data_IF_721764066265
#
_entry.id   IF_721764066265
#
_cell.length_a   1.000
_cell.length_b   1.000
_cell.length_c   1.000
_cell.angle_alpha   90.00
_cell.angle_beta   90.00
_cell.angle_gamma   90.00
#
_symmetry.space_group_name_H-M   'P 1'
#
loop_
_entity.id
_entity.type
_entity.pdbx_description
1 polymer ?
#
# COMPACT_ATOMS: atom_id res chain seq x y z
N UNK A 1 -1.69 -16.99 -9.22
CA UNK A 1 -3.21 -16.32 -9.02
C UNK A 1 -4.04 -17.15 -8.09
N UNK A 2 -4.15 -17.69 -7.30
CA UNK A 2 -5.41 -18.46 -6.30
C UNK A 2 -6.40 -18.46 -7.54
N UNK A 3 -6.66 -19.46 -7.73
CA UNK A 3 -8.74 -19.43 -8.94
C UNK A 3 -9.34 -18.78 -8.23
N UNK A 4 -9.67 -18.84 -6.64
CA UNK A 4 -10.48 -18.69 -6.17
C UNK A 4 -10.83 -17.00 -5.54
N UNK A 5 -9.58 -16.19 -5.50
CA UNK A 5 -9.54 -15.14 -5.25
C UNK A 5 -9.95 -14.42 -6.97
N UNK A 6 -9.26 -15.09 -7.91
CA UNK A 6 -9.89 -14.24 -9.60
C UNK A 6 -11.23 -14.11 -9.77
N UNK A 7 -11.77 -15.51 -9.30
CA UNK A 7 -13.40 -15.82 -9.48
C UNK A 7 -13.91 -15.04 -8.46
N UNK A 8 -13.30 -14.45 -7.17
CA UNK A 8 -14.33 -13.31 -6.34
C UNK A 8 -13.78 -12.17 -6.83
N UNK A 9 -13.21 -11.58 -7.56
CA UNK A 9 -12.87 -10.26 -7.82
C UNK A 9 -13.46 -10.10 -9.20
N UNK A 10 -13.69 -11.39 -10.10
CA UNK A 10 -14.76 -11.02 -11.61
C UNK A 10 -16.31 -11.05 -11.26
N UNK A 11 -16.55 -11.57 -9.85
CA UNK A 11 -17.95 -11.21 -9.53
C UNK A 11 -18.59 -10.06 -8.74
N UNK A 12 -17.49 -9.19 -8.28
CA UNK A 12 -17.57 -7.97 -7.75
C UNK A 12 -18.54 -6.88 -8.77
N UNK A 13 -19.56 -6.26 -8.15
CA UNK A 13 -20.15 -5.27 -8.37
C UNK A 13 -19.36 -4.23 -8.35
N UNK A 14 -19.19 -3.39 -9.58
CA UNK A 14 -18.33 -2.05 -10.17
C UNK A 14 -19.42 -1.14 -10.34
N UNK A 15 -19.36 -0.22 -9.57
CA UNK A 15 -20.28 0.97 -10.23
C UNK A 15 -19.21 2.16 -11.10
N UNK A 16 -19.88 2.87 -11.91
CA UNK A 16 -19.26 4.29 -12.70
C UNK A 16 -18.85 5.11 -11.86
N UNK A 17 -17.64 5.67 -11.96
CA UNK A 17 -17.30 6.81 -10.90
C UNK A 17 -16.29 7.50 -11.84
N UNK A 18 -16.34 8.79 -11.72
CA UNK A 18 -15.69 9.95 -12.16
C UNK A 18 -14.12 9.93 -11.43
N UNK A 19 -13.51 10.20 -12.88
CA UNK A 19 -11.79 10.99 -12.25
C UNK A 19 -12.58 11.92 -12.09
N UNK A 20 -11.50 12.27 -10.66
CA UNK A 20 -11.69 13.56 -10.09
C UNK A 20 -10.28 14.42 -10.33
N UNK A 21 -9.11 14.09 -10.68
CA UNK A 21 -7.95 14.05 -10.40
C UNK A 21 -7.05 12.96 -10.33
N UNK A 22 -5.49 13.36 -10.97
CA UNK A 22 -4.72 11.86 -11.24
C UNK A 22 -3.70 13.12 -11.02
N UNK A 23 -2.54 12.64 -9.95
CA UNK A 23 -1.76 13.09 -9.56
C UNK A 23 -0.05 12.55 -9.86
N UNK A 24 0.95 13.04 -10.20
CA UNK A 24 2.36 11.90 -10.07
C UNK A 24 2.86 12.17 -9.54
N UNK A 25 3.28 11.25 -8.41
CA UNK A 25 4.16 11.20 -7.37
C UNK A 25 5.50 10.74 -6.97
N UNK A 26 5.25 10.07 -8.38
CA UNK A 26 6.97 9.82 -9.17
C UNK A 26 7.07 9.92 -10.85
N UNK A 27 8.11 9.68 -11.59
CA UNK A 27 8.42 9.13 -12.61
C UNK A 27 7.18 8.18 -13.49
N UNK A 28 7.01 7.24 -12.94
CA UNK A 28 6.19 5.79 -13.25
C UNK A 28 5.08 5.56 -11.97
N UNK A 29 4.88 6.31 -10.94
CA UNK A 29 3.73 6.50 -10.31
C UNK A 29 2.70 7.60 -9.94
N UNK A 30 1.33 7.49 -9.63
CA UNK A 30 0.02 8.01 -9.57
C UNK A 30 -0.98 8.04 -8.64
N UNK A 31 -1.07 8.97 -7.84
CA UNK A 31 -2.56 8.59 -7.20
C UNK A 31 -3.76 9.25 -7.89
N UNK A 32 -4.39 8.71 -8.19
CA UNK A 32 -5.95 8.67 -8.56
C UNK A 32 -6.82 9.19 -7.56
N UNK A 33 -7.85 10.28 -8.32
CA UNK A 33 -9.21 10.15 -7.29
C UNK A 33 -9.96 10.21 -8.07
N UNK A 34 -11.21 9.66 -7.40
CA UNK A 34 -12.51 9.05 -7.96
C UNK A 34 -13.44 9.71 -6.57
N UNK A 35 -15.20 9.73 -7.52
CA UNK A 35 -15.71 10.06 -6.33
C UNK A 35 -16.41 8.82 -5.35
N UNK A 36 -16.39 9.06 -4.15
CA UNK A 36 -16.27 8.44 -3.12
C UNK A 36 -18.34 7.90 -2.66
N UNK A 37 -18.43 7.08 -3.52
CA UNK A 37 -20.01 6.89 -3.26
C UNK A 37 -19.95 5.60 -1.52
N UNK A 38 -19.20 5.24 -1.28
CA UNK A 38 -19.20 4.28 0.19
C UNK A 38 -18.17 5.20 1.10
N UNK A 39 -18.80 4.39 2.28
CA UNK A 39 -17.74 4.61 3.38
C UNK A 39 -16.79 3.39 3.66
N UNK A 40 -15.77 3.74 3.72
CA UNK A 40 -14.81 2.83 3.82
C UNK A 40 -13.67 2.79 5.68
N UNK A 41 -13.25 1.85 5.61
CA UNK A 41 -11.72 1.84 7.11
C UNK A 41 -10.67 1.55 6.32
N UNK A 42 -10.17 2.59 6.81
CA UNK A 42 -8.41 2.39 6.65
C UNK A 42 -7.64 1.37 6.34
N UNK A 43 -6.77 0.91 5.23
CA UNK A 43 -6.58 -0.16 5.17
C UNK A 43 -7.14 -1.01 3.79
N UNK A 44 -8.45 -0.83 3.91
CA UNK A 44 -9.48 -1.30 2.75
C UNK A 44 -9.07 -1.41 1.77
N UNK A 45 -9.14 -2.20 0.19
CA UNK A 45 -9.51 -2.13 -0.89
C UNK A 45 -10.61 -2.53 -1.81
N UNK A 46 -10.51 -1.61 -2.84
CA UNK A 46 -11.12 -1.66 -4.04
C UNK A 46 -10.82 -2.27 -5.11
N UNK A 47 -12.12 -2.72 -6.24
CA UNK A 47 -11.30 -3.74 -7.40
C UNK A 47 -11.60 -2.89 -8.37
N UNK A 48 -10.80 -1.94 -9.26
CA UNK A 48 -10.64 -0.86 -10.49
C UNK A 48 -10.41 -1.36 -11.78
N UNK A 49 -11.23 -1.03 -12.55
CA UNK A 49 -10.66 -0.96 -13.80
C UNK A 49 -11.49 -0.02 -14.89
N UNK A 50 -10.95 0.44 -15.71
CA UNK A 50 -11.13 1.61 -16.94
C UNK A 50 -11.87 0.69 -18.00
N UNK A 51 -12.16 -0.35 -18.05
CA UNK A 51 -13.15 -1.19 -19.21
C UNK A 51 -13.47 -2.33 -18.87
N UNK A 52 -14.96 -2.36 -18.92
CA UNK A 52 -15.81 -3.36 -18.19
C UNK A 52 -14.92 -4.88 -18.66
N UNK A 53 -14.51 -5.06 -20.39
CA UNK A 53 -13.96 -5.71 -20.48
C UNK A 53 -12.83 -6.59 -20.06
N UNK A 54 -11.87 -5.46 -19.21
CA UNK A 54 -10.51 -5.83 -18.54
C UNK A 54 -11.13 -6.55 -17.24
N UNK A 55 -10.65 -7.61 -16.48
CA UNK A 55 -10.28 -7.95 -15.22
C UNK A 55 -9.93 -6.63 -14.46
N UNK A 56 -10.82 -6.60 -13.35
CA UNK A 56 -10.34 -5.34 -12.50
C UNK A 56 -9.14 -6.17 -11.40
N UNK A 57 -8.52 -4.73 -11.08
CA UNK A 57 -7.52 -5.41 -10.07
C UNK A 57 -7.86 -4.52 -8.86
N UNK A 58 -6.93 -5.08 -7.93
CA UNK A 58 -7.43 -4.56 -6.36
C UNK A 58 -6.12 -3.66 -6.41
N UNK A 59 -6.47 -2.53 -5.62
CA UNK A 59 -5.83 -1.35 -5.24
C UNK A 59 -6.40 -0.91 -3.47
N UNK A 60 -5.23 -0.76 -2.42
CA UNK A 60 -5.55 -0.32 -1.54
C UNK A 60 -5.72 0.67 -1.39
N UNK A 61 -6.29 1.51 -0.66
CA UNK A 61 -6.58 3.16 -0.57
C UNK A 61 -6.26 3.69 0.15
N UNK A 62 -5.31 5.17 -0.19
CA UNK A 62 -4.65 6.22 0.32
C UNK A 62 -5.05 7.13 0.84
N UNK A 63 -6.51 7.34 0.57
CA UNK A 63 -6.80 8.40 1.36
C UNK A 63 -7.05 8.48 2.59
N UNK A 64 -7.81 8.96 3.50
CA UNK A 64 -8.60 9.10 4.95
C UNK A 64 -10.30 9.09 4.11
N UNK A 65 -10.84 8.19 5.64
CA UNK A 65 -12.53 8.07 5.20
C UNK A 65 -12.85 9.81 5.11
N UNK A 66 -11.87 10.33 6.15
CA UNK A 66 -12.35 11.65 5.83
C UNK A 66 -12.54 13.14 5.03
N UNK A 67 -11.78 12.36 4.26
CA UNK A 67 -11.14 12.98 2.81
C UNK A 67 -12.37 12.44 1.76
N UNK A 68 -12.55 13.58 0.74
CA UNK A 68 -13.95 13.81 -0.36
C UNK A 68 -13.84 12.55 -1.12
N UNK A 69 -12.59 11.83 -1.38
CA UNK A 69 -12.71 11.27 -2.94
C UNK A 69 -11.77 10.23 -2.20
N UNK A 70 -12.06 8.80 -3.07
CA UNK A 70 -11.25 7.34 -3.09
C UNK A 70 -9.92 7.89 -3.62
N UNK A 71 -8.94 7.53 -3.26
CA UNK A 71 -7.46 7.82 -3.80
C UNK A 71 -6.60 6.58 -3.80
N UNK A 72 -6.34 6.62 -4.72
CA UNK A 72 -5.79 5.16 -5.19
C UNK A 72 -4.39 5.34 -5.73
N UNK A 73 -3.73 4.67 -5.07
CA UNK A 73 -2.18 4.31 -5.55
C UNK A 73 -1.64 3.44 -6.03
N UNK A 74 -1.18 3.53 -7.60
CA UNK A 74 -0.28 2.42 -8.77
C UNK A 74 0.67 3.06 -9.27
N UNK A 75 1.27 2.13 -9.50
CA UNK A 75 2.34 2.21 -10.44
C UNK A 75 2.28 1.73 -11.89
N UNK A 76 2.88 2.36 -12.73
CA UNK A 76 3.04 1.97 -14.25
C UNK A 76 3.78 0.57 -14.43
N UNK A 77 3.08 -0.73 -14.58
CA UNK A 77 3.67 -1.65 -15.27
C UNK A 77 3.91 -1.89 -17.21
N UNK A 78 4.74 -1.39 -17.59
CA UNK A 78 4.90 -1.56 -18.93
C UNK A 78 4.13 -2.53 -19.53
N UNK A 79 4.06 -3.71 -19.27
CA UNK A 79 3.87 -4.71 -19.50
C UNK A 79 2.33 -5.05 -18.97
N UNK A 80 1.47 -4.08 -18.55
CA UNK A 80 -0.07 -4.27 -17.75
C UNK A 80 -0.38 -3.52 -18.74
N UNK A 81 -2.04 -4.32 -18.60
CA UNK A 81 -3.02 -4.31 -19.69
C UNK A 81 -3.73 -2.95 -18.90
N UNK A 82 -3.60 -2.87 -17.64
CA UNK A 82 -4.58 -1.72 -17.45
C UNK A 82 -3.69 -0.19 -16.35
N UNK A 83 -3.09 -0.33 -15.77
CA UNK A 83 -2.29 0.56 -15.34
C UNK A 83 -1.13 1.62 -16.51
N UNK A 84 -0.97 1.44 -17.63
CA UNK A 84 -0.30 1.63 -18.42
C UNK A 84 -1.62 2.92 -19.26
N UNK A 85 -3.65 2.26 -19.29
CA UNK A 85 -4.39 3.43 -19.66
C UNK A 85 -4.76 3.88 -18.32
N UNK A 86 -4.82 3.40 -17.06
CA UNK A 86 -5.65 4.06 -15.73
C UNK A 86 -4.22 5.94 -16.02
N UNK A 87 -2.90 5.82 -16.25
CA UNK A 87 -1.81 7.17 -16.13
C UNK A 87 -2.72 8.02 -17.41
N UNK A 88 -3.32 7.95 -18.11
CA UNK A 88 -3.51 8.14 -19.14
C UNK A 88 -4.90 8.97 -19.25
N UNK A 89 -5.92 8.24 -17.83
CA UNK A 89 -6.85 9.27 -17.27
C UNK A 89 -6.79 10.61 -17.57
N UNK A 90 -8.26 11.15 -17.34
CA UNK A 90 -8.22 12.50 -17.16
C UNK A 90 -9.64 12.52 -16.41
N UNK A 91 -9.48 13.98 -15.42
CA UNK A 91 -10.67 14.17 -14.90
C UNK A 91 -11.89 14.02 -16.11
N UNK A 92 -13.54 13.72 -15.32
CA UNK A 92 -14.50 13.28 -16.28
C UNK A 92 -14.25 12.00 -16.91
N UNK A 93 -13.01 11.26 -17.27
CA UNK A 93 -13.57 9.94 -17.64
C UNK A 93 -13.92 9.22 -16.39
N UNK A 94 -14.59 8.25 -17.09
CA UNK A 94 -15.29 6.74 -16.53
C UNK A 94 -14.51 5.89 -15.89
N UNK A 95 -14.24 5.39 -15.01
CA UNK A 95 -13.62 4.22 -14.76
C UNK A 95 -14.94 3.48 -13.61
N UNK A 96 -14.47 1.98 -13.06
CA UNK A 96 -15.51 1.10 -12.77
C UNK A 96 -14.88 0.35 -11.65
N UNK A 97 -15.77 0.65 -10.23
CA UNK A 97 -14.78 0.64 -8.94
C UNK A 97 -15.94 -0.18 -8.24
N UNK A 98 -15.83 -0.90 -7.34
CA UNK A 98 -15.99 -1.73 -6.55
C UNK A 98 -16.44 -0.89 -5.08
N UNK A 99 -17.04 -1.03 -4.53
CA UNK A 99 -17.26 -0.94 -2.69
C UNK A 99 -16.31 -1.79 -2.55
N UNK A 100 -15.92 -0.61 -1.03
CA UNK A 100 -14.43 -0.90 -0.15
C UNK A 100 -14.67 -2.27 0.46
N UNK A 101 -13.65 -3.01 0.46
CA UNK A 101 -13.86 -4.33 1.08
C UNK A 101 -12.20 -4.45 1.67
N UNK A 102 -11.97 -5.43 2.30
CA UNK A 102 -11.07 -6.16 3.27
C UNK A 102 -10.60 -6.10 4.57
N UNK A 103 -9.95 -6.94 5.33
CA UNK A 103 -9.41 -6.93 6.53
C UNK A 103 -8.30 -6.63 7.19
N UNK A 104 -7.53 -5.60 5.97
CA UNK A 104 -6.14 -5.01 6.86
C UNK A 104 -6.20 -4.12 7.08
N UNK A 105 -6.84 -4.19 8.28
CA UNK A 105 -7.36 -3.00 9.39
C UNK A 105 -6.84 -2.68 10.17
N UNK A 106 -5.88 -1.49 10.02
CA UNK A 106 -5.27 -0.61 11.38
C UNK A 106 -5.80 -0.28 12.46
N UNK A 107 -5.32 -0.73 13.62
CA UNK A 107 -5.80 -0.36 14.73
C UNK A 107 -4.98 0.67 15.82
N UNK A 108 -4.96 1.74 17.06
CA UNK A 108 -4.66 2.16 17.53
C UNK A 108 -3.11 1.50 18.40
N UNK A 109 -3.40 0.59 18.36
CA UNK A 109 -1.87 -0.48 19.15
C UNK A 109 -0.59 -0.18 18.08
N UNK A 110 0.55 -0.22 19.10
CA UNK A 110 1.64 0.09 18.94
C UNK A 110 2.20 -1.26 17.88
N UNK A 111 2.34 -0.86 16.49
CA UNK A 111 2.82 -1.89 15.52
C UNK A 111 3.64 -1.27 14.24
N UNK A 112 5.07 -2.28 14.01
CA UNK A 112 5.85 -1.87 12.40
C UNK A 112 4.44 -2.15 11.50
N UNK A 113 4.78 -1.15 11.01
CA UNK A 113 4.29 -1.00 9.35
C UNK A 113 5.41 -1.25 8.44
N UNK A 114 5.40 -2.50 7.55
CA UNK A 114 6.62 -3.00 6.62
C UNK A 114 5.76 -2.74 5.50
N UNK A 115 6.93 -1.93 4.31
CA UNK A 115 6.11 -1.98 2.49
C UNK A 115 7.18 -1.50 2.53
N UNK A 116 6.89 -1.83 1.22
CA UNK A 116 7.90 -1.96 -0.29
C UNK A 116 6.88 -1.14 -1.44
N UNK A 117 7.04 -0.45 -2.29
CA UNK A 117 6.50 0.57 -3.33
C UNK A 117 5.07 0.87 -2.92
N UNK A 118 4.52 0.85 -3.98
CA UNK A 118 2.84 0.92 -3.58
C UNK A 118 2.38 0.29 -2.24
N UNK A 119 2.77 -0.53 -1.67
CA UNK A 119 2.43 -1.69 -0.42
C UNK A 119 2.14 -0.17 0.69
N UNK A 120 2.52 1.32 0.42
CA UNK A 120 3.04 1.95 0.96
C UNK A 120 1.14 2.68 1.55
N UNK A 121 0.37 2.63 0.17
CA UNK A 121 -0.72 3.25 0.04
C UNK A 121 -1.66 3.04 1.50
N UNK A 122 -2.42 1.46 1.86
CA UNK A 122 -2.83 1.45 3.51
C UNK A 122 -2.40 2.31 4.44
N UNK A 123 -1.09 1.85 4.68
CA UNK A 123 -0.57 2.81 5.69
C UNK A 123 -0.65 4.50 5.69
N UNK A 124 -0.90 5.11 4.39
CA UNK A 124 -1.20 6.25 4.09
C UNK A 124 -2.26 6.63 4.46
N UNK A 125 -3.62 5.58 4.26
CA UNK A 125 -4.70 5.87 4.68
C UNK A 125 -4.88 5.45 6.38
N UNK A 126 -4.57 4.70 6.61
CA UNK A 126 -4.37 4.32 8.48
C UNK A 126 -3.30 5.79 8.88
N UNK A 127 -2.76 6.45 8.57
CA UNK A 127 -1.77 7.59 9.21
C UNK A 127 -2.36 9.01 9.28
N UNK A 128 -3.36 9.29 8.21
CA UNK A 128 -3.94 10.25 7.52
C UNK A 128 -5.84 9.97 8.52
N UNK A 129 -5.64 8.80 8.78
CA UNK A 129 -7.01 8.78 9.79
C UNK A 129 -6.72 8.24 11.43
N UNK A 130 -5.50 9.01 11.46
CA UNK A 130 -5.54 9.71 13.36
C UNK A 130 -4.84 8.00 13.71
N UNK A 131 -3.94 7.14 12.94
CA UNK A 131 -3.78 5.86 13.66
C UNK A 131 -2.02 5.89 13.06
N UNK A 132 -1.47 5.16 13.83
CA UNK A 132 0.04 5.06 13.75
C UNK A 132 1.44 6.11 14.99
N UNK A 133 0.32 6.78 15.77
CA UNK A 133 0.56 7.88 16.87
C UNK A 133 2.39 6.68 17.54
N UNK A 134 2.02 5.89 17.75
CA UNK A 134 3.30 4.78 18.12
C UNK A 134 3.59 3.84 17.67
N UNK A 135 3.58 3.58 16.10
CA UNK A 135 3.97 2.79 15.45
C UNK A 135 5.54 3.14 14.90
N UNK A 136 6.31 2.06 14.15
CA UNK A 136 7.39 1.83 13.80
C UNK A 136 7.23 2.01 12.02
N UNK A 137 7.60 2.86 11.17
CA UNK A 137 7.65 2.40 9.54
C UNK A 137 8.78 2.24 8.60
N UNK A 138 8.63 1.40 8.55
CA UNK A 138 9.99 0.07 7.58
C UNK A 138 9.72 0.74 6.26
N UNK A 139 10.03 1.45 5.38
CA UNK A 139 9.65 1.58 3.39
C UNK A 139 10.78 1.20 3.14
N UNK A 140 10.44 0.15 2.40
CA UNK A 140 11.34 -0.30 1.28
C UNK A 140 11.12 -0.01 -0.18
N UNK A 141 12.65 0.58 -0.61
CA UNK A 141 12.70 1.17 -2.56
C UNK A 141 13.53 0.27 -3.13
N UNK A 142 13.61 0.70 -4.50
CA UNK A 142 14.46 0.30 -5.27
C UNK A 142 15.61 1.53 -5.31
N UNK A 143 14.51 2.55 -5.73
CA UNK A 143 14.64 3.84 -6.53
C UNK A 143 14.71 5.05 -4.93
N UNK A 144 15.46 6.12 -4.67
CA UNK A 144 14.90 7.08 -4.02
C UNK A 144 13.75 7.83 -4.55
N UNK A 145 13.55 8.19 -5.59
CA UNK A 145 11.81 7.97 -6.41
C UNK A 145 10.84 7.57 -5.94
N UNK A 146 11.16 6.22 -5.26
CA UNK A 146 9.81 4.94 -4.84
C UNK A 146 9.53 5.04 -3.70
N UNK A 147 10.46 6.14 -2.63
CA UNK A 147 9.32 6.42 -1.69
C UNK A 147 8.72 7.20 -1.85
N UNK A 148 7.20 6.68 -1.98
CA UNK A 148 6.13 7.90 -2.26
C UNK A 148 5.63 8.54 -1.00
N UNK A 149 5.34 9.53 -0.99
CA UNK A 149 5.05 10.90 0.37
C UNK A 149 6.01 10.36 1.68
N UNK A 150 7.78 10.68 1.10
CA UNK A 150 8.45 10.40 1.70
C UNK A 150 8.31 11.71 3.04
N UNK A 151 8.31 12.85 2.39
CA UNK A 151 7.79 14.06 3.01
C UNK A 151 6.91 13.75 4.10
N UNK A 152 6.00 13.15 3.93
CA UNK A 152 4.67 13.45 4.81
C UNK A 152 4.85 12.40 6.24
N UNK A 153 5.66 11.33 5.72
CA UNK A 153 6.00 9.99 6.52
C UNK A 153 7.24 10.47 7.37
N UNK A 154 7.81 11.13 6.70
CA UNK A 154 9.16 11.97 7.49
C UNK A 154 8.41 13.31 8.64
N UNK A 155 8.28 13.98 8.42
CA UNK A 155 7.18 14.72 9.30
C UNK A 155 6.56 14.00 10.39
N UNK A 156 5.91 13.26 10.06
CA UNK A 156 5.00 12.48 10.99
C UNK A 156 5.47 10.98 11.92
N UNK A 157 6.70 10.72 11.15
CA UNK A 157 7.14 9.76 12.38
C UNK A 157 8.66 10.02 12.94
N UNK A 158 9.19 10.81 12.29
CA UNK A 158 10.50 10.78 12.73
C UNK A 158 11.75 10.04 12.61
N UNK A 159 12.24 9.96 13.68
CA UNK A 159 13.37 8.76 14.01
C UNK A 159 12.47 7.17 13.72
N UNK A 160 11.32 7.32 13.72
CA UNK A 160 10.17 5.86 13.41
C UNK A 160 10.12 5.61 11.83
N UNK A 161 10.65 6.63 11.16
CA UNK A 161 10.18 6.19 9.47
C UNK A 161 12.14 5.84 9.12
N UNK A 162 12.13 4.51 8.83
CA UNK A 162 13.01 3.81 8.32
C UNK A 162 12.79 3.60 6.43
N UNK A 163 13.47 4.26 6.25
CA UNK A 163 13.03 4.51 4.48
C UNK A 163 14.97 3.47 3.89
N UNK A 164 14.40 2.22 3.41
CA UNK A 164 15.49 1.12 2.98
C UNK A 164 15.46 1.00 1.42
N UNK A 165 16.75 1.45 0.60
CA UNK A 165 17.08 2.28 -0.46
C UNK A 165 17.91 0.80 -1.06
N UNK A 166 17.65 -0.22 -1.67
CA UNK A 166 18.53 -1.20 -1.98
C UNK A 166 19.54 -0.97 -3.76
N UNK A 167 19.78 0.37 -4.26
CA UNK A 167 20.10 0.63 -5.70
C UNK A 167 20.50 2.16 -5.56
N UNK A 168 20.03 2.90 -4.28
CA UNK A 168 20.53 4.07 -4.54
C UNK A 168 20.90 4.64 -3.23
N UNK A 169 22.03 5.16 -2.80
CA UNK A 169 22.36 6.19 -1.62
C UNK A 169 21.68 7.40 -1.17
N UNK A 170 21.25 7.77 0.05
CA UNK A 170 20.68 9.09 0.14
C UNK A 170 20.39 9.81 2.15
N UNK A 171 20.59 10.92 2.10
CA UNK A 171 20.66 11.16 2.87
C UNK A 171 19.49 10.65 3.94
N UNK A 172 19.66 9.94 5.45
CA UNK A 172 18.81 9.42 6.03
C UNK A 172 18.62 8.39 5.68
N UNK A 173 18.68 7.16 4.59
CA UNK A 173 18.15 6.11 4.17
C UNK A 173 18.96 5.13 4.36
N UNK A 174 18.53 3.98 4.64
CA UNK A 174 19.21 2.74 4.89
C UNK A 174 19.65 2.36 3.98
N UNK A 175 21.00 2.09 2.96
CA UNK A 175 21.58 1.80 2.36
C UNK A 175 21.57 0.28 2.28
N UNK A 176 20.60 -0.42 1.81
CA UNK A 176 20.42 -1.98 1.65
C UNK A 176 18.07 -2.71 1.40
N UNK A 177 17.95 -3.61 1.13
CA UNK A 177 16.91 -4.61 1.02
C UNK A 177 16.62 -3.90 2.94
N UNK A 178 14.84 -3.47 2.85
CA UNK A 178 14.28 -3.63 4.61
C UNK A 178 14.37 -4.94 5.21
N UNK A 179 14.68 -6.04 4.49
CA UNK A 179 14.86 -7.22 5.03
C UNK A 179 16.80 -7.88 5.50
N UNK A 180 17.43 -6.86 4.79
CA UNK A 180 18.68 -6.94 5.39
C UNK A 180 18.50 -6.10 6.59
N UNK A 181 17.84 -4.84 6.73
CA UNK A 181 17.71 -4.04 8.16
C UNK A 181 17.22 -4.69 9.23
N UNK A 182 15.73 -5.73 8.94
CA UNK A 182 15.18 -6.09 9.69
C UNK A 182 16.03 -7.49 10.40
N UNK A 183 17.08 -8.11 9.23
CA UNK A 183 17.46 -9.05 9.72
C UNK A 183 19.07 -8.56 10.55
N UNK A 184 19.64 -7.57 10.46
CA UNK A 184 20.56 -6.55 11.32
C UNK A 184 19.43 -6.32 13.22
N UNK A 185 18.59 -6.54 13.50
CA UNK A 185 17.62 -6.35 14.48
C UNK A 185 18.06 -7.80 15.75
N UNK A 186 18.50 -7.44 16.78
CA UNK A 186 18.59 -8.45 17.87
C UNK A 186 17.32 -8.86 18.19
N UNK A 187 16.45 -8.18 18.18
CA UNK A 187 14.93 -8.87 18.72
C UNK A 187 13.84 -8.09 18.00
N UNK A 188 12.51 -8.71 18.28
CA UNK A 188 11.49 -8.25 17.67
C UNK A 188 10.64 -8.48 19.31
N UNK A 189 9.74 -7.42 19.50
CA UNK A 189 8.68 -7.39 20.45
C UNK A 189 7.70 -8.22 19.70
N UNK A 190 7.00 -9.67 20.90
CA UNK A 190 6.38 -10.58 20.19
C UNK A 190 4.62 -9.97 20.81
N UNK A 191 4.75 -8.84 21.48
CA UNK A 191 3.69 -8.53 21.93
C UNK A 191 3.00 -7.22 20.93
N UNK A 192 3.90 -6.93 20.10
CA UNK A 192 3.05 -5.56 19.07
C UNK A 192 2.54 -6.70 17.99
N UNK A 193 1.85 -5.62 16.54
CA UNK A 193 1.39 -5.63 15.60
C UNK A 193 2.56 -5.49 14.32
N UNK A 194 2.67 -6.36 13.87
CA UNK A 194 3.49 -6.39 12.16
C UNK A 194 2.41 -6.81 11.35
N UNK A 195 2.25 -5.02 10.56
CA UNK A 195 1.37 -5.12 9.37
C UNK A 195 2.58 -4.96 7.59
N UNK A 196 2.18 -6.22 7.04
CA UNK A 196 3.09 -6.47 6.19
C UNK A 196 2.57 -6.16 4.49
N UNK A 197 2.66 -4.81 3.67
CA UNK A 197 2.63 -4.81 2.50
C UNK A 197 3.33 -4.54 1.36
N UNK A 198 2.84 -5.41 0.35
CA UNK A 198 3.98 -5.10 -0.86
C UNK A 198 3.66 -6.31 -1.70
N UNK A 199 5.18 -6.85 -2.29
CA UNK A 199 5.22 -7.95 -3.17
C UNK A 199 5.08 -9.36 -2.33
N UNK A 200 4.68 -10.33 -2.98
CA UNK A 200 4.39 -11.77 -2.49
C UNK A 200 6.27 -12.19 -1.75
N UNK A 201 7.44 -11.72 -2.61
CA UNK A 201 8.69 -12.28 -2.03
C UNK A 201 8.42 -11.26 -1.13
N UNK A 202 9.06 -10.40 -1.11
CA UNK A 202 8.95 -9.14 0.39
C UNK A 202 7.89 -9.78 1.81
N UNK A 203 6.52 -10.06 1.55
CA UNK A 203 5.97 -10.25 2.58
C UNK A 203 6.15 -11.54 3.08
N UNK A 204 6.57 -12.51 2.23
CA UNK A 204 7.09 -13.69 3.12
C UNK A 204 8.98 -13.98 3.22
N UNK A 205 9.66 -12.95 2.76
CA UNK A 205 10.74 -13.23 3.47
C UNK A 205 10.85 -12.15 4.83
N UNK A 206 10.19 -11.41 4.68
CA UNK A 206 9.97 -10.20 6.00
C UNK A 206 8.81 -11.34 7.05
N UNK A 207 7.72 -11.92 6.90
CA UNK A 207 7.12 -12.76 7.57
C UNK A 207 8.07 -13.88 8.39
N UNK A 208 8.69 -14.71 7.60
CA UNK A 208 10.23 -15.84 7.90
C UNK A 208 10.46 -14.79 9.13
N UNK A 209 11.48 -14.39 8.65
CA UNK A 209 12.65 -13.25 9.67
C UNK A 209 11.70 -12.85 10.86
N UNK A 210 10.31 -12.39 10.62
CA UNK A 210 9.43 -12.55 12.09
C UNK A 210 9.00 -13.37 13.23
N UNK A 211 8.68 -14.63 12.32
CA UNK A 211 8.38 -15.33 12.83
C UNK A 211 9.90 -16.14 13.36
N UNK A 212 11.12 -16.59 12.53
CA UNK A 212 12.82 -16.66 13.37
C UNK A 212 13.03 -15.64 14.41
N UNK A 213 12.23 -14.92 14.43
CA UNK A 213 12.60 -13.58 15.56
C UNK A 213 11.51 -13.69 16.97
N UNK A 214 10.68 -15.07 16.94
CA UNK A 214 9.58 -15.36 18.25
C UNK A 214 8.54 -14.50 17.94
N UNK A 215 8.25 -13.86 16.65
CA UNK A 215 6.91 -13.02 16.30
C UNK A 215 5.63 -14.69 16.35
N UNK A 216 4.72 -14.33 16.87
CA UNK A 216 3.84 -15.41 16.74
C UNK A 216 2.46 -14.93 15.03
N UNK A 217 2.57 -16.03 14.59
CA UNK A 217 1.87 -15.75 13.63
C UNK A 217 0.95 -14.30 13.73
N UNK A 218 -0.06 -14.88 14.54
CA UNK A 218 -1.37 -14.14 14.76
C UNK A 218 -1.26 -12.61 15.40
N UNK A 219 0.56 -12.11 15.13
CA UNK A 219 0.91 -10.88 15.53
C UNK A 219 1.56 -10.46 13.37
N UNK A 220 1.39 -11.39 13.00
CA UNK A 220 1.33 -10.61 11.69
C UNK A 220 0.08 -10.70 10.72
N UNK A 221 -0.15 -9.28 10.05
CA UNK A 221 -1.30 -9.28 9.24
C UNK A 221 -0.62 -8.81 7.43
N UNK A 222 -0.57 -9.40 6.95
CA UNK A 222 -0.30 -9.15 5.65
C UNK A 222 -1.15 -8.99 4.61
N UNK A 223 -0.65 -7.95 3.60
CA UNK A 223 -1.61 -7.90 2.38
C UNK A 223 -0.67 -8.01 1.20
N UNK A 224 -0.47 -9.14 0.28
CA UNK A 224 0.30 -9.05 -0.97
C UNK A 224 -0.20 -8.74 -1.99
N UNK A 225 0.67 -7.73 -2.92
CA UNK A 225 0.42 -7.42 -4.64
C UNK A 225 1.30 -8.03 -5.36
N UNK A 226 0.13 -8.50 -6.15
CA UNK A 226 0.67 -9.55 -7.34
C UNK A 226 1.17 -8.70 -8.67
#
# INVERSE_FOLDING_TARGET
>A
MDKGLSSFIQNLSLNEQQVLRIEAVSSDAFVLHTERHHSFLPGQVVALTNDRKLPPRLYSLCTSPDEQSLGILFNIKPDGLLTPRLAMVRPGDTIYVSAPFGAFLGDKRPAWWIAAGTGIAPFRSMIRSGLGENNMLIHGSRLLEGFYFRDEFTALFGDRYVPCCSQEHGDGVYSGRLTSWLRGKTSFDPLIQYYLCGSAEMVVEVRDILLEGGVGLNNIMSEIYF
#
